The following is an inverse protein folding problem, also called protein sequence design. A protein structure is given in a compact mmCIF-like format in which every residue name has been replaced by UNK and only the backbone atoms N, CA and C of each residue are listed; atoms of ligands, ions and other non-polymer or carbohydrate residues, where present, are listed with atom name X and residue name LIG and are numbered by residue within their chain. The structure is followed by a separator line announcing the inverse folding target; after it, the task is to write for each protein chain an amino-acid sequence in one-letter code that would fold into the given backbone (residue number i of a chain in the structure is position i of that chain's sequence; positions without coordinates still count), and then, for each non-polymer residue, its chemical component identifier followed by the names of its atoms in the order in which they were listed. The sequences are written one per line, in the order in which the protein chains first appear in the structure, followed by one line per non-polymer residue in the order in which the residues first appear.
data_IF_038880289418
#
_entry.id   IF_038880289418
#
_cell.length_a   1.000
_cell.length_b   1.000
_cell.length_c   1.000
_cell.angle_alpha   90.00
_cell.angle_beta   90.00
_cell.angle_gamma   90.00
#
_symmetry.space_group_name_H-M   'P 1'
#
loop_
_entity.id
_entity.type
_entity.pdbx_description
1 polymer ?
#
# COMPACT_ATOMS: atom_id res chain seq x y z
N UNK A 1 -14.29 5.33 12.79
CA UNK A 1 -13.19 5.53 12.29
C UNK A 1 -12.03 6.44 12.81
N UNK A 2 -12.72 7.83 13.70
CA UNK A 2 -11.67 8.36 14.70
C UNK A 2 -10.97 7.67 15.54
N UNK A 3 -11.31 6.85 16.34
CA UNK A 3 -10.71 5.68 17.06
C UNK A 3 -9.74 5.36 16.10
N UNK A 4 -10.00 4.27 14.92
CA UNK A 4 -9.31 3.45 13.90
C UNK A 4 -7.96 4.71 13.63
N UNK A 5 -7.99 5.97 12.98
CA UNK A 5 -7.51 6.28 13.09
C UNK A 5 -6.07 7.03 14.04
N UNK A 6 -6.76 7.43 15.20
CA UNK A 6 -5.74 7.70 16.61
C UNK A 6 -5.01 6.69 17.02
N UNK A 7 -5.47 4.91 17.02
CA UNK A 7 -4.97 3.86 16.95
C UNK A 7 -3.44 3.78 15.84
N UNK A 8 -4.15 3.86 14.90
CA UNK A 8 -3.25 3.42 13.42
C UNK A 8 -2.05 4.63 13.52
N UNK A 9 -2.32 5.94 13.84
CA UNK A 9 -1.23 6.97 14.00
C UNK A 9 -0.17 6.63 15.45
N UNK A 10 -0.96 6.54 16.33
CA UNK A 10 -0.29 5.67 17.79
C UNK A 10 0.93 4.78 17.51
N UNK A 11 0.44 3.49 16.70
CA UNK A 11 0.97 2.31 16.03
C UNK A 11 2.24 2.87 15.72
N UNK A 12 2.12 3.60 14.31
CA UNK A 12 2.69 3.90 13.45
C UNK A 12 3.99 4.78 13.91
N UNK A 13 3.80 5.38 15.05
CA UNK A 13 4.84 6.17 15.91
C UNK A 13 5.64 4.72 16.79
N UNK A 14 5.08 4.29 16.97
CA UNK A 14 5.57 3.13 17.86
C UNK A 14 5.30 1.69 17.57
N UNK A 15 5.43 0.80 16.65
CA UNK A 15 5.26 -0.25 16.25
C UNK A 15 5.53 -1.49 17.61
N UNK A 16 4.76 -2.10 17.97
CA UNK A 16 4.70 -3.12 18.49
C UNK A 16 4.09 -4.60 18.07
N UNK A 17 4.54 -5.68 18.15
CA UNK A 17 4.41 -7.28 17.94
C UNK A 17 3.30 -7.90 18.67
N UNK A 18 2.24 -7.27 18.45
CA UNK A 18 1.02 -7.49 19.82
C UNK A 18 -0.11 -7.62 18.70
N UNK A 19 -0.70 -8.79 18.89
CA UNK A 19 -2.26 -9.00 18.52
C UNK A 19 -3.15 -7.95 19.02
N UNK A 20 -4.50 -7.57 18.20
CA UNK A 20 -5.69 -7.46 18.80
C UNK A 20 -6.17 -8.13 20.11
N UNK A 21 -6.14 -7.68 21.39
CA UNK A 21 -7.01 -8.39 21.88
C UNK A 21 -8.73 -8.91 21.86
N UNK A 22 -9.13 -8.09 20.75
CA UNK A 22 -10.91 -8.17 20.33
C UNK A 22 -10.63 -9.04 18.71
N UNK A 23 -11.08 -10.31 19.51
CA UNK A 23 -11.14 -11.47 18.12
C UNK A 23 -12.70 -11.46 17.60
N UNK A 24 -13.25 -10.32 18.06
CA UNK A 24 -14.59 -10.35 17.10
C UNK A 24 -14.54 -10.04 15.56
N UNK A 25 -15.19 -10.54 14.95
CA UNK A 25 -15.02 -10.89 14.16
C UNK A 25 -15.80 -9.06 13.09
N UNK A 26 -17.08 -8.55 13.38
CA UNK A 26 -17.65 -7.43 13.10
C UNK A 26 -16.78 -6.34 13.30
N UNK A 27 -16.49 -6.71 14.68
CA UNK A 27 -15.34 -5.34 15.51
C UNK A 27 -13.93 -5.46 14.12
N UNK A 28 -13.81 -6.24 13.40
CA UNK A 28 -12.20 -6.69 13.00
C UNK A 28 -12.63 -5.96 11.26
N UNK A 29 -13.67 -6.44 11.20
CA UNK A 29 -14.31 -6.11 9.24
C UNK A 29 -14.75 -4.34 9.80
N UNK A 30 -15.10 -3.67 10.39
CA UNK A 30 -15.36 -2.41 10.88
C UNK A 30 -14.17 -1.73 10.81
N UNK A 31 -12.77 -2.24 11.10
CA UNK A 31 -11.69 -1.46 11.36
C UNK A 31 -10.74 -1.82 10.09
N UNK A 32 -11.14 -2.95 9.44
CA UNK A 32 -10.80 -3.02 8.13
C UNK A 32 -11.35 -2.29 7.25
N UNK A 33 -12.68 -1.78 7.26
CA UNK A 33 -13.30 -0.59 6.47
C UNK A 33 -12.85 0.28 6.14
N UNK A 34 -12.35 0.71 7.91
CA UNK A 34 -11.98 2.44 8.23
C UNK A 34 -10.66 2.31 7.97
N UNK A 35 -10.01 1.37 7.80
CA UNK A 35 -8.15 1.59 7.16
C UNK A 35 -8.35 1.30 5.62
N UNK A 36 -9.54 0.69 4.89
CA UNK A 36 -9.54 0.87 3.04
C UNK A 36 -9.85 2.40 2.76
N UNK A 37 -10.41 2.73 3.64
CA UNK A 37 -11.54 4.22 3.68
C UNK A 37 -9.78 5.22 3.94
N UNK A 38 -9.44 5.03 4.75
CA UNK A 38 -8.12 6.12 4.98
C UNK A 38 -7.29 5.62 4.19
N UNK A 39 -7.01 4.70 3.49
CA UNK A 39 -5.83 4.00 2.30
C UNK A 39 -6.19 4.92 1.18
N UNK A 40 -7.36 4.62 0.77
CA UNK A 40 -7.96 5.71 -0.53
C UNK A 40 -7.58 7.14 -0.15
N UNK A 41 -8.22 7.62 0.95
CA UNK A 41 -7.96 9.34 1.13
C UNK A 41 -6.11 9.30 1.24
N UNK A 42 -5.66 8.87 1.65
CA UNK A 42 -3.90 8.94 1.94
C UNK A 42 -3.24 9.06 0.52
N UNK A 43 -4.15 8.06 -0.19
CA UNK A 43 -3.54 8.28 -1.93
C UNK A 43 -4.29 9.05 -2.84
N UNK A 44 -5.45 9.27 -2.36
CA UNK A 44 -5.89 10.62 -3.00
C UNK A 44 -5.34 12.10 -2.69
N UNK A 45 -4.94 11.80 -1.18
CA UNK A 45 -4.23 13.71 -0.77
C UNK A 45 -2.73 13.35 -1.45
N UNK A 46 -2.03 12.22 -1.89
CA UNK A 46 -0.94 12.05 -2.47
C UNK A 46 -0.34 11.79 -4.03
N UNK A 47 -1.67 11.85 -3.92
CA UNK A 47 -1.77 12.33 -5.97
C UNK A 47 -1.98 14.00 -6.27
N UNK A 48 -2.42 14.37 -5.36
CA UNK A 48 -2.00 16.55 -5.46
C UNK A 48 -0.71 16.69 -5.84
N UNK A 49 0.52 15.80 -5.17
CA UNK A 49 1.36 15.95 -5.08
C UNK A 49 2.32 15.71 -6.13
N UNK A 50 1.96 14.41 -6.93
CA UNK A 50 2.15 14.24 -7.99
C UNK A 50 1.70 15.06 -9.03
N UNK A 51 1.00 15.05 -9.29
CA UNK A 51 0.49 16.07 -10.35
C UNK A 51 0.48 17.70 -10.40
N UNK A 52 1.58 18.13 -9.13
CA UNK A 52 2.59 18.91 -9.22
C UNK A 52 4.35 18.67 -9.77
N UNK A 53 4.41 17.44 -9.21
CA UNK A 53 5.69 16.94 -10.11
C UNK A 53 6.01 17.06 -11.63
N UNK A 54 4.50 16.21 -11.96
CA UNK A 54 4.28 16.32 -13.27
C UNK A 54 4.07 17.13 -13.82
N UNK A 55 3.12 18.13 -13.57
CA UNK A 55 3.06 19.47 -14.00
C UNK A 55 4.39 20.83 -14.60
N UNK A 56 5.47 20.40 -13.60
CA UNK A 56 6.80 20.89 -13.86
C UNK A 56 7.23 20.19 -14.63
N UNK A 57 7.26 19.12 -15.01
CA UNK A 57 7.98 17.96 -15.95
C UNK A 57 8.82 17.10 -15.22
N UNK A 58 8.83 17.20 -14.20
CA UNK A 58 10.23 17.19 -12.99
C UNK A 58 10.70 15.49 -13.06
N UNK A 59 9.62 14.26 -13.09
CA UNK A 59 9.51 13.70 -13.00
C UNK A 59 8.78 12.83 -14.69
N UNK A 60 8.84 11.94 -15.58
CA UNK A 60 7.75 11.54 -16.35
C UNK A 60 6.97 10.56 -15.77
N UNK A 61 5.39 10.87 -15.84
CA UNK A 61 4.58 10.14 -15.01
C UNK A 61 3.74 9.44 -16.12
N UNK A 62 3.92 9.01 -17.95
CA UNK A 62 3.29 8.68 -18.55
C UNK A 62 3.62 7.20 -19.43
N UNK A 63 4.99 6.71 -18.56
CA UNK A 63 5.33 5.78 -18.75
C UNK A 63 4.82 4.56 -17.40
N UNK A 64 3.65 4.79 -17.00
CA UNK A 64 3.27 3.72 -16.23
C UNK A 64 2.90 1.94 -16.99
N UNK A 65 3.85 1.23 -16.37
CA UNK A 65 3.87 0.02 -16.09
C UNK A 65 2.58 -0.63 -16.17
N UNK A 66 0.70 -0.04 -15.52
CA UNK A 66 0.38 -0.35 -15.39
C UNK A 66 -0.97 0.13 -16.51
N UNK A 67 -0.70 1.22 -17.09
CA UNK A 67 -0.99 1.25 -18.66
C UNK A 67 -0.79 0.46 -19.55
N UNK A 68 0.29 0.36 -19.57
CA UNK A 68 0.91 -0.88 -20.39
C UNK A 68 0.04 -2.06 -20.24
N UNK A 69 0.00 -2.61 -18.76
CA UNK A 69 -0.36 -3.94 -18.31
C UNK A 69 -2.11 -3.76 -18.87
N UNK A 70 -2.59 -2.63 -18.75
CA UNK A 70 -4.41 -2.26 -19.23
C UNK A 70 -4.32 -2.65 -20.86
N UNK A 71 -3.40 -2.00 -21.41
CA UNK A 71 -3.74 -1.90 -23.62
C UNK A 71 -3.40 -3.02 -23.94
N UNK A 72 -2.45 -4.14 -23.14
CA UNK A 72 -2.00 -4.85 -23.56
C UNK A 72 -2.60 -6.64 -22.68
N UNK A 73 -3.10 -6.25 -22.15
CA UNK A 73 -4.16 -7.26 -21.45
C UNK A 73 -5.48 -7.43 -21.19
N UNK A 74 -6.38 -8.46 -21.38
CA UNK A 74 -7.85 -8.60 -21.23
C UNK A 74 -8.11 -7.72 -19.60
N UNK A 75 -9.26 -7.50 -19.53
CA UNK A 75 -9.40 -6.93 -17.68
C UNK A 75 -9.78 -7.90 -16.92
N UNK A 76 -9.64 -9.25 -17.00
CA UNK A 76 -10.32 -10.42 -16.21
C UNK A 76 -8.18 -10.33 -15.95
N UNK A 77 -7.47 -10.39 -16.87
CA UNK A 77 -6.24 -10.88 -16.56
C UNK A 77 -5.72 -9.98 -15.90
N UNK A 78 -5.93 -8.28 -15.48
CA UNK A 78 -5.33 -7.64 -15.16
C UNK A 78 -6.19 -7.24 -13.56
N UNK A 79 -7.63 -7.68 -13.72
CA UNK A 79 -8.07 -8.11 -12.07
C UNK A 79 -6.64 -9.29 -11.56
N UNK A 80 -6.90 -10.52 -12.25
CA UNK A 80 -6.08 -11.16 -11.28
C UNK A 80 -5.00 -11.01 -11.22
N UNK A 81 -3.92 -10.34 -12.11
CA UNK A 81 -2.57 -9.91 -11.83
C UNK A 81 -2.40 -9.12 -10.66
N UNK A 82 -3.11 -7.83 -11.01
CA UNK A 82 -3.02 -6.96 -9.75
C UNK A 82 -3.95 -6.83 -8.78
N UNK A 83 -4.92 -7.58 -8.48
CA UNK A 83 -6.07 -6.90 -7.07
C UNK A 83 -5.38 -8.77 -6.61
N UNK A 84 -5.46 -9.80 -7.60
CA UNK A 84 -5.04 -10.98 -6.50
C UNK A 84 -3.55 -11.37 -6.38
N UNK A 85 -3.00 -11.76 -7.60
CA UNK A 85 -1.87 -12.54 -7.45
C UNK A 85 -0.33 -11.37 -6.87
N UNK A 86 -0.29 -10.13 -7.44
CA UNK A 86 0.55 -8.83 -6.86
C UNK A 86 0.46 -8.87 -5.35
N UNK A 87 -0.69 -8.62 -4.93
CA UNK A 87 -1.00 -8.37 -3.64
C UNK A 87 -0.84 -9.77 -2.64
N UNK A 88 -0.92 -10.58 -2.72
CA UNK A 88 -0.85 -12.31 -2.64
C UNK A 88 1.01 -12.44 -2.13
N UNK A 89 1.85 -11.82 -3.20
CA UNK A 89 3.39 -12.28 -3.55
C UNK A 89 3.57 -11.17 -2.72
N UNK A 90 3.10 -9.94 -2.65
CA UNK A 90 3.48 -8.85 -1.94
C UNK A 90 3.67 -9.15 -0.47
N UNK A 91 2.26 -9.51 0.16
CA UNK A 91 2.37 -9.49 1.48
C UNK A 91 2.83 -10.75 2.11
N UNK A 92 2.90 -11.47 1.25
CA UNK A 92 3.89 -13.24 1.78
C UNK A 92 5.49 -12.26 1.57
N UNK A 93 6.12 -11.54 0.77
CA UNK A 93 7.15 -11.19 1.29
C UNK A 93 7.74 -10.16 1.80
N UNK A 94 6.64 -9.07 1.90
CA UNK A 94 6.98 -7.88 2.72
C UNK A 94 6.36 -7.82 3.98
N UNK A 95 5.21 -8.88 4.09
CA UNK A 95 4.36 -8.63 5.25
C UNK A 95 4.73 -9.96 6.14
N UNK A 96 4.57 -11.47 5.76
CA UNK A 96 5.31 -12.06 6.30
C UNK A 96 6.16 -12.61 7.32
N UNK A 97 7.11 -12.30 6.85
CA UNK A 97 8.60 -12.14 7.54
C UNK A 97 8.62 -11.14 9.01
N UNK A 98 7.87 -9.65 8.96
CA UNK A 98 7.66 -8.71 10.26
C UNK A 98 7.17 -9.45 11.40
N UNK A 99 6.62 -10.35 11.47
CA UNK A 99 6.31 -11.19 12.72
C UNK A 99 7.48 -12.59 13.19
N UNK A 100 8.61 -12.76 12.10
CA UNK A 100 10.22 -13.33 12.76
C UNK A 100 10.75 -12.49 13.68
N UNK A 101 10.53 -11.36 13.96
CA UNK A 101 10.95 -10.68 14.49
C UNK A 101 10.26 -10.45 16.21
N UNK A 102 11.14 -10.77 17.43
CA UNK A 102 10.52 -11.25 18.72
C UNK A 102 10.79 -9.82 19.27
N UNK A 103 12.04 -9.66 19.10
CA UNK A 103 12.82 -8.41 19.99
C UNK A 103 12.13 -7.27 19.63
N UNK A 104 11.53 -5.97 21.06
CA UNK A 104 10.91 -5.29 20.35
C UNK A 104 11.89 -4.04 19.91
N UNK A 105 13.26 -4.15 19.78
CA UNK A 105 14.11 -3.18 19.22
C UNK A 105 14.10 -3.37 17.33
N UNK A 106 14.13 -5.32 17.31
CA UNK A 106 14.27 -5.95 16.11
C UNK A 106 13.11 -5.74 15.17
N UNK A 107 11.88 -5.91 16.09
CA UNK A 107 10.96 -5.45 15.06
C UNK A 107 10.34 -4.41 14.43
N UNK A 108 10.47 -3.23 15.25
CA UNK A 108 10.02 -1.76 14.89
C UNK A 108 11.31 -1.46 14.13
N UNK A 109 12.38 -2.15 13.47
CA UNK A 109 13.69 -2.42 12.56
C UNK A 109 12.69 -2.17 11.57
N UNK A 110 12.29 -3.94 11.59
CA UNK A 110 11.83 -4.43 10.61
C UNK A 110 10.64 -3.84 10.08
N UNK A 111 10.04 -3.71 10.71
CA UNK A 111 8.83 -3.03 10.46
C UNK A 111 8.26 -1.98 9.59
N UNK A 112 9.57 -1.02 9.41
CA UNK A 112 9.43 0.23 8.96
C UNK A 112 10.63 -0.10 7.95
N UNK A 113 11.44 -1.38 7.97
CA UNK A 113 12.33 -1.73 6.90
C UNK A 113 11.40 -2.27 5.72
N UNK A 114 10.78 -2.92 5.87
CA UNK A 114 9.83 -3.68 5.37
C UNK A 114 8.96 -2.63 4.56
N UNK A 115 8.12 -1.84 5.51
CA UNK A 115 7.35 -0.68 4.76
C UNK A 115 7.60 -0.18 3.73
N UNK A 116 9.16 0.77 3.89
CA UNK A 116 10.15 1.07 3.13
C UNK A 116 10.61 0.48 1.70
N UNK A 117 10.98 -0.76 2.08
CA UNK A 117 11.46 -1.71 0.73
C UNK A 117 10.15 -1.66 -0.12
N UNK A 118 9.07 -1.88 0.75
CA UNK A 118 7.87 -2.03 -0.06
C UNK A 118 6.96 -1.00 -1.13
N UNK A 119 7.94 0.40 -0.45
CA UNK A 119 7.65 1.50 -1.14
C UNK A 119 8.72 1.59 -2.56
N UNK A 120 10.12 1.37 -2.37
CA UNK A 120 11.42 1.27 -2.84
C UNK A 120 11.18 0.32 -4.09
N UNK A 121 10.26 -0.88 -3.71
CA UNK A 121 9.95 -1.32 -5.31
C UNK A 121 9.22 -0.80 -5.99
N UNK A 122 8.25 -0.13 -5.63
CA UNK A 122 7.43 0.36 -6.40
C UNK A 122 8.15 1.80 -7.27
N UNK A 123 9.40 2.40 -7.31
CA UNK A 123 9.55 2.78 -7.93
C UNK A 123 10.87 2.24 -9.48
N UNK A 124 10.48 0.96 -9.81
CA UNK A 124 10.42 0.09 -11.16
C UNK A 124 9.42 0.43 -12.08
N UNK A 125 8.21 0.96 -11.74
CA UNK A 125 6.85 1.29 -12.88
C UNK A 125 7.17 2.91 -12.56
N UNK A 126 8.44 3.26 -12.74
CA UNK A 126 9.07 4.63 -13.35
C UNK A 126 10.52 3.96 -14.44
N UNK A 127 10.62 4.80 -15.44
CA UNK A 127 11.78 5.00 -16.50
C UNK A 127 13.12 5.44 -14.86
N UNK A 128 14.06 4.92 -15.24
CA UNK A 128 15.13 5.83 -14.64
C UNK A 128 16.00 6.59 -15.11
N UNK A 129 15.75 7.78 -14.18
CA UNK A 129 16.05 8.97 -14.49
C UNK A 129 16.64 9.79 -13.32
N UNK A 130 17.76 10.82 -12.83
CA UNK A 130 18.46 11.36 -12.37
C UNK A 130 17.19 11.69 -11.32
N UNK A 131 16.56 12.30 -11.77
CA UNK A 131 15.07 13.29 -11.22
C UNK A 131 14.34 12.14 -10.30
N UNK A 132 14.42 11.17 -10.68
CA UNK A 132 13.55 10.44 -10.23
C UNK A 132 14.04 9.53 -8.73
N UNK A 133 15.17 9.40 -8.51
CA UNK A 133 16.43 9.50 -7.65
C UNK A 133 16.31 10.37 -6.60
N UNK A 134 16.23 12.01 -7.24
CA UNK A 134 15.55 13.33 -6.33
C UNK A 134 14.70 13.13 -5.95
N UNK A 135 13.81 12.92 -6.63
CA UNK A 135 11.98 12.50 -5.93
C UNK A 135 11.94 11.04 -5.23
N UNK A 136 13.02 10.61 -5.16
CA UNK A 136 12.50 9.30 -4.88
C UNK A 136 11.68 9.37 -3.50
N UNK A 137 12.19 9.66 -2.57
CA UNK A 137 11.64 9.95 -1.23
C UNK A 137 9.95 10.29 -1.41
N UNK A 138 9.13 11.22 -2.04
CA UNK A 138 8.36 11.38 -2.25
C UNK A 138 7.72 10.48 -3.35
N UNK A 139 8.19 9.82 -4.39
CA UNK A 139 7.30 9.23 -5.14
C UNK A 139 7.25 7.94 -4.46
N UNK A 140 8.14 7.59 -2.95
CA UNK A 140 7.85 6.07 -2.69
C UNK A 140 6.86 6.25 -1.57
N UNK A 141 6.34 7.35 -1.40
CA UNK A 141 5.83 7.77 0.35
C UNK A 141 4.62 7.56 0.45
N UNK A 142 3.70 7.25 -0.76
CA UNK A 142 2.24 6.66 -1.18
C UNK A 142 2.58 5.13 -0.42
N UNK A 143 3.05 4.40 -1.49
CA UNK A 143 3.41 2.86 -1.02
C UNK A 143 4.20 2.54 0.24
N UNK A 144 5.54 3.42 1.00
CA UNK A 144 5.45 3.61 2.35
C UNK A 144 4.32 3.72 2.83
N UNK A 145 3.62 4.04 3.23
CA UNK A 145 3.09 4.96 3.73
C UNK A 145 1.80 3.54 3.84
N UNK A 146 1.16 2.97 2.48
CA UNK A 146 0.11 1.83 2.43
C UNK A 146 1.11 0.84 3.24
N UNK A 147 2.21 0.96 3.10
CA UNK A 147 3.07 -0.16 4.14
C UNK A 147 3.08 -0.74 5.26
N UNK A 148 2.91 0.75 5.84
CA UNK A 148 2.83 0.81 7.31
C UNK A 148 1.18 -0.01 7.77
N UNK A 149 0.35 0.57 6.82
CA UNK A 149 -1.25 0.30 7.00
C UNK A 149 -1.41 -0.92 6.87
N UNK A 150 -1.01 -1.68 6.11
CA UNK A 150 -0.67 -3.27 6.05
C UNK A 150 0.25 -3.73 6.81
N UNK A 151 1.01 -3.59 7.37
CA UNK A 151 1.48 -3.79 8.50
C UNK A 151 1.24 -3.58 9.41
N UNK A 152 0.47 -3.04 9.80
CA UNK A 152 -0.67 -2.40 11.07
C UNK A 152 -1.73 -3.68 11.55
N UNK A 153 -2.80 -3.99 10.09
CA UNK A 153 -3.20 -5.01 9.89
C UNK A 153 -2.59 -6.47 10.32
N UNK A 154 -1.59 -6.43 9.59
CA UNK A 154 -0.82 -7.76 9.08
C UNK A 154 -0.78 -8.39 10.36
N UNK A 155 -0.04 -6.96 11.91
CA UNK A 155 -0.16 -7.85 13.03
C UNK A 155 -0.86 -7.34 14.24
N UNK A 156 -1.81 -7.04 13.79
CA UNK A 156 -3.54 -6.80 14.85
C UNK A 156 -4.27 -8.51 14.56
N UNK A 157 -4.29 -8.15 13.20
CA UNK A 157 -5.24 -9.74 12.89
C UNK A 157 -4.47 -10.87 11.58
N UNK A 158 -3.63 -10.72 11.13
CA UNK A 158 -3.25 -11.39 10.37
C UNK A 158 -2.94 -11.30 9.30
N UNK A 159 -2.11 -12.32 8.60
CA UNK A 159 -1.65 -12.29 6.76
C UNK A 159 -2.90 -12.01 6.20
N UNK A 160 -3.82 -12.83 6.39
CA UNK A 160 -5.05 -12.79 5.44
C UNK A 160 -5.51 -11.85 5.22
N UNK A 161 -5.62 -10.56 6.66
CA UNK A 161 -6.42 -9.48 6.61
C UNK A 161 -5.16 -8.35 5.78
N UNK A 162 -4.11 -8.58 5.87
CA UNK A 162 -3.45 -7.48 4.52
C UNK A 162 -3.66 -7.54 3.56
N UNK A 163 -3.76 -8.92 3.15
CA UNK A 163 -3.85 -9.58 1.83
C UNK A 163 -4.88 -9.09 1.33
N UNK A 164 -6.21 -9.04 2.28
CA UNK A 164 -7.55 -9.05 1.20
C UNK A 164 -7.82 -7.43 1.92
N UNK A 165 -6.75 -6.46 2.60
CA UNK A 165 -7.17 -4.90 2.31
C UNK A 165 -6.25 -4.72 1.15
N UNK A 166 -5.32 -5.22 0.84
CA UNK A 166 -4.14 -4.82 -0.20
C UNK A 166 -5.08 -5.03 -1.11
N UNK A 167 -6.05 -6.18 -1.58
CA UNK A 167 -6.33 -6.54 -2.97
C UNK A 167 -7.85 -5.77 -3.32
N UNK A 168 -8.45 -5.02 -2.04
CA UNK A 168 -9.59 -4.54 -1.98
C UNK A 168 -8.96 -2.85 -2.39
N UNK A 169 -7.80 -2.36 -1.62
CA UNK A 169 -7.61 -1.26 -2.58
C UNK A 169 -7.17 -1.11 -4.00
N UNK A 170 -5.96 -2.16 -4.43
CA UNK A 170 -5.92 -2.57 -5.27
C UNK A 170 -7.40 -2.45 -6.55
N UNK A 171 -7.84 -3.17 -6.03
CA UNK A 171 -9.44 -3.32 -6.71
C UNK A 171 -10.23 -2.23 -7.22
N UNK A 172 -9.89 -0.96 -5.65
CA UNK A 172 -10.68 0.15 -5.81
C UNK A 172 -10.40 0.56 -7.30
N UNK A 173 -8.62 0.98 -7.42
CA UNK A 173 -7.93 1.93 -8.60
C UNK A 173 -7.80 1.54 -9.99
N UNK A 174 -8.03 -0.05 -9.98
CA UNK A 174 -7.98 -0.79 -11.24
C UNK A 174 -9.64 -0.76 -11.57
N UNK A 175 -10.57 -0.66 -10.78
CA UNK A 175 -11.76 -0.56 -11.60
C UNK A 175 -12.04 1.01 -11.56
N UNK A 176 -11.86 2.00 -10.96
CA UNK A 176 -11.89 3.11 -11.25
C UNK A 176 -11.01 3.49 -12.75
N UNK A 177 -10.01 2.76 -13.08
CA UNK A 177 -8.93 2.90 -14.03
C UNK A 177 -9.85 2.15 -15.56
N UNK A 178 -10.33 1.33 -14.98
CA UNK A 178 -11.34 0.61 -16.44
C UNK A 178 -13.18 1.44 -16.36
N UNK A 179 -13.29 2.37 -15.55
CA UNK A 179 -14.32 3.39 -15.85
C UNK A 179 -14.21 4.58 -16.74
N UNK A 180 -12.58 4.97 -16.44
CA UNK A 180 -12.16 6.05 -17.32
C UNK A 180 -12.40 5.65 -18.54
N UNK A 181 -12.01 4.51 -18.85
CA UNK A 181 -12.05 4.00 -20.33
C UNK A 181 -13.29 3.93 -21.07
N UNK A 182 -14.41 4.33 -19.86
CA UNK A 182 -15.89 4.47 -21.22
C UNK A 182 -16.42 6.10 -21.27
N UNK A 183 -15.52 7.03 -20.60
CA UNK A 183 -15.71 8.18 -21.03
C UNK A 183 -14.92 8.68 -22.15
#
# INVERSE_FOLDING_TARGET
MKETFHELIAYLKNPVLEKDSNQDTSYRFQKFFHLLIISILTALVLTSLFLLIEHFEWVDMNDHAVEELLKTNSKWSVIFFAVILAPTLEELFFRAPITLFHNKKSFKIAFYVFAILFGLIHLTNYNFTINLLLFAPILIAPQTILGGYLGFIRVRFGLTWSILLHACYNAFFVLISFAGDLI
#
